data_IF_776545080549
#
_entry.id   IF_776545080549
#
_cell.length_a   1.000
_cell.length_b   1.000
_cell.length_c   1.000
_cell.angle_alpha   90.00
_cell.angle_beta   90.00
_cell.angle_gamma   90.00
#
_symmetry.space_group_name_H-M   'P 1'
#
loop_
_entity.id
_entity.type
_entity.pdbx_description
1 polymer ?
#
# COMPACT_ATOMS: atom_id res chain seq x y z
N UNK A 1 -7.09 6.77 11.83
CA UNK A 1 -6.57 7.32 11.78
C UNK A 1 -6.78 8.15 10.81
N UNK A 2 -6.98 9.70 10.99
CA UNK A 2 -7.13 10.48 9.30
C UNK A 2 -6.06 10.77 8.63
N UNK A 3 -6.06 11.18 7.72
CA UNK A 3 -5.18 11.61 6.47
C UNK A 3 -4.35 13.05 7.07
N UNK A 4 -5.40 13.99 7.47
CA UNK A 4 -4.97 14.87 7.65
C UNK A 4 -3.40 15.14 9.04
N UNK A 5 -3.85 14.01 9.91
CA UNK A 5 -2.69 13.39 10.64
C UNK A 5 -1.82 13.54 9.95
N UNK A 6 -1.74 12.53 9.06
CA UNK A 6 -0.19 12.26 8.47
C UNK A 6 0.13 13.63 8.10
N UNK A 7 -0.33 14.19 7.34
CA UNK A 7 0.33 15.32 6.91
C UNK A 7 0.59 16.41 7.82
N UNK A 8 -0.16 16.36 9.11
CA UNK A 8 0.66 17.16 9.98
C UNK A 8 2.12 16.53 10.43
N UNK A 9 1.95 15.27 10.48
CA UNK A 9 3.10 15.01 10.74
C UNK A 9 4.52 15.02 9.85
N UNK A 10 4.17 14.87 8.51
CA UNK A 10 4.73 15.06 7.53
C UNK A 10 5.35 16.18 6.74
N UNK A 11 4.75 16.72 6.85
CA UNK A 11 4.42 18.34 6.28
C UNK A 11 3.58 18.14 4.96
N UNK A 12 3.24 18.94 4.32
CA UNK A 12 2.45 18.96 3.03
C UNK A 12 2.73 18.84 1.73
N UNK A 13 4.06 18.66 1.80
CA UNK A 13 5.09 18.49 0.81
C UNK A 13 5.72 17.09 0.49
N UNK A 14 5.59 16.35 1.34
CA UNK A 14 6.14 15.30 2.14
C UNK A 14 5.47 13.95 1.12
N UNK A 15 6.18 13.41 0.88
CA UNK A 15 5.96 12.16 0.09
C UNK A 15 6.02 10.88 1.38
N UNK A 16 5.47 9.80 0.43
CA UNK A 16 5.66 8.63 1.29
C UNK A 16 6.33 7.97 0.89
N UNK A 17 6.84 6.48 1.08
CA UNK A 17 7.36 5.34 -0.12
C UNK A 17 6.30 4.25 0.19
N UNK A 18 5.53 3.77 -0.69
CA UNK A 18 4.47 2.75 -1.32
C UNK A 18 5.02 1.20 -0.87
N UNK A 19 4.93 0.85 0.16
CA UNK A 19 5.28 -0.83 0.47
C UNK A 19 5.31 -1.94 -0.90
N UNK A 20 4.21 -1.43 -1.40
CA UNK A 20 3.63 -2.41 -2.50
C UNK A 20 4.90 -2.28 -4.00
N UNK A 21 4.79 -0.71 -4.42
CA UNK A 21 5.17 -0.33 -5.83
C UNK A 21 6.31 0.33 -5.44
N UNK A 22 7.00 0.48 -4.57
CA UNK A 22 8.20 1.35 -4.17
C UNK A 22 7.91 2.46 -4.66
N UNK A 23 7.48 3.02 -4.75
CA UNK A 23 7.74 4.72 -5.60
C UNK A 23 7.32 5.47 -4.65
N UNK A 24 8.03 6.81 -4.61
CA UNK A 24 7.74 7.82 -3.56
C UNK A 24 5.87 8.61 -4.47
N UNK A 25 5.54 8.16 -3.46
CA UNK A 25 3.57 8.77 -3.87
C UNK A 25 3.43 10.09 -2.81
N UNK A 26 2.97 11.25 -3.42
CA UNK A 26 2.31 12.13 -2.57
C UNK A 26 1.67 11.92 -1.60
N UNK A 27 1.98 12.61 -0.68
CA UNK A 27 1.06 12.29 1.12
C UNK A 27 0.07 12.30 0.15
N UNK A 28 -0.99 13.36 -0.25
CA UNK A 28 -1.91 13.62 -0.92
C UNK A 28 -2.56 12.74 -1.51
N UNK A 29 -2.08 11.70 -1.64
CA UNK A 29 -2.31 10.82 -2.20
C UNK A 29 -2.27 8.84 -1.61
N UNK A 30 -2.04 9.18 -0.79
CA UNK A 30 -1.91 8.18 0.22
C UNK A 30 -3.41 7.40 0.69
N UNK A 31 -3.41 6.72 0.50
CA UNK A 31 -4.69 5.70 0.84
C UNK A 31 -4.25 4.92 2.22
N UNK A 32 -5.28 4.46 2.84
CA UNK A 32 -4.72 3.64 4.40
C UNK A 32 -5.44 2.35 3.65
N UNK A 33 -4.56 1.20 4.05
CA UNK A 33 -4.81 0.18 3.69
C UNK A 33 -4.86 -0.61 5.23
N UNK A 34 -5.51 -2.10 5.12
CA UNK A 34 -5.53 -2.59 6.59
C UNK A 34 -4.64 -3.82 6.26
N UNK A 35 -3.15 -3.90 6.91
CA UNK A 35 -2.84 -5.52 6.63
C UNK A 35 -3.60 -6.52 6.49
N UNK A 36 -4.02 -6.52 7.27
CA UNK A 36 -5.44 -7.55 7.13
C UNK A 36 -6.68 -7.03 7.15
N UNK A 37 -7.63 -7.54 5.95
CA UNK A 37 -8.21 -6.96 5.63
C UNK A 37 -9.96 -6.84 6.69
N UNK A 38 -10.50 -6.11 7.04
CA UNK A 38 -11.54 -5.95 7.65
C UNK A 38 -12.79 -7.74 7.25
N UNK A 39 -12.63 -8.15 6.60
CA UNK A 39 -13.20 -9.06 6.14
C UNK A 39 -13.22 -10.01 6.50
N UNK A 40 -11.48 -10.13 6.63
CA UNK A 40 -10.95 -11.39 7.18
C UNK A 40 -10.73 -10.99 8.99
N UNK A 41 -11.39 -10.25 9.50
CA UNK A 41 -10.90 -10.28 11.02
C UNK A 41 -10.34 -9.33 11.21
N UNK A 42 -9.03 -8.42 10.34
CA UNK A 42 -8.35 -7.03 10.86
C UNK A 42 -9.01 -5.90 11.20
N UNK A 43 -8.69 -5.71 12.48
CA UNK A 43 -8.77 -4.28 13.32
C UNK A 43 -7.92 -3.51 12.67
N UNK A 44 -9.44 -1.60 12.61
CA UNK A 44 -8.81 -0.40 12.03
C UNK A 44 -7.39 0.17 13.64
N UNK A 45 -6.61 -0.57 13.51
CA UNK A 45 -5.77 -0.55 14.63
C UNK A 45 -4.53 0.34 13.72
N UNK A 46 -3.80 1.20 14.70
CA UNK A 46 -2.51 1.49 13.99
C UNK A 46 -1.36 0.67 13.89
N UNK A 47 -1.41 -0.65 14.32
CA UNK A 47 -0.23 -1.52 13.59
C UNK A 47 -1.06 -2.68 12.44
N UNK A 48 -2.15 -2.11 11.94
CA UNK A 48 -2.47 -2.97 11.39
C UNK A 48 -2.94 -1.89 9.88
N UNK A 49 -2.93 -1.12 9.86
CA UNK A 49 -2.68 -0.19 8.93
C UNK A 49 -0.80 0.67 8.38
N UNK A 50 -1.24 0.52 7.24
CA UNK A 50 0.09 1.34 6.47
C UNK A 50 -0.52 1.84 5.85
N UNK A 51 -0.02 2.88 4.80
CA UNK A 51 -0.16 3.92 4.07
C UNK A 51 0.21 2.88 2.57
N UNK A 52 -0.60 3.84 1.51
CA UNK A 52 -0.34 2.79 0.32
C UNK A 52 -0.87 3.91 -1.04
N UNK A 53 -0.63 3.68 -1.96
CA UNK A 53 -1.33 4.42 -3.47
C UNK A 53 -2.81 3.73 -3.62
N UNK A 54 -3.43 4.55 -4.20
CA UNK A 54 -4.63 3.96 -4.38
C UNK A 54 -4.43 3.02 -5.55
N UNK A 55 -3.51 3.37 -6.04
CA UNK A 55 -3.52 2.01 -7.44
C UNK A 55 -3.29 0.46 -6.87
N UNK A 56 -2.67 0.28 -5.71
CA UNK A 56 -2.13 -1.38 -4.94
C UNK A 56 -3.41 -1.39 -4.22
N UNK A 57 -4.21 -0.41 -3.65
CA UNK A 57 -5.01 -0.47 -2.37
C UNK A 57 -6.43 -1.21 -3.02
N UNK A 58 -6.62 -0.39 -4.42
CA UNK A 58 -8.08 -0.99 -4.94
C UNK A 58 -7.46 -2.66 -5.28
N UNK A 59 -6.08 -2.82 -6.09
CA UNK A 59 -5.88 -4.03 -6.44
C UNK A 59 -6.39 -4.98 -5.37
N UNK A 60 -5.23 -4.30 -4.22
CA UNK A 60 -4.88 -5.31 -3.02
C UNK A 60 -6.71 -6.14 -2.67
N UNK A 61 -7.51 -5.25 -2.48
CA UNK A 61 -8.87 -6.02 -1.86
C UNK A 61 -8.51 -6.40 -0.96
N UNK A 62 -9.22 -7.70 -0.87
CA UNK A 62 -9.58 -8.31 0.14
C UNK A 62 -8.36 -9.67 0.84
N UNK A 63 -6.94 -9.29 -0.09
CA UNK A 63 -5.69 -9.81 0.26
C UNK A 63 -5.21 -9.10 1.80
N UNK A 64 -4.81 -9.70 2.49
CA UNK A 64 -3.52 -9.58 3.46
C UNK A 64 -2.73 -8.71 2.71
N UNK A 65 -1.31 -8.13 3.12
CA UNK A 65 -0.49 -7.17 2.58
C UNK A 65 0.31 -8.34 1.99
N UNK A 66 0.69 -9.27 2.96
CA UNK A 66 1.60 -10.09 2.51
C UNK A 66 1.19 -11.11 1.43
N UNK A 67 -0.05 -11.09 1.05
CA UNK A 67 -0.41 -11.83 -0.11
C UNK A 67 -0.72 -11.28 -1.08
N UNK A 68 -0.92 -9.91 -0.91
CA UNK A 68 -0.74 -9.00 -2.31
C UNK A 68 0.85 -8.60 -2.45
N UNK A 69 1.34 -8.78 -1.41
CA UNK A 69 3.08 -8.81 -2.17
C UNK A 69 3.68 -9.90 -3.12
N UNK A 70 3.23 -11.16 -2.52
CA UNK A 70 3.81 -12.68 -2.95
C UNK A 70 3.04 -12.33 -4.50
N UNK A 71 1.67 -11.80 -4.63
CA UNK A 71 1.31 -11.88 -5.97
C UNK A 71 1.77 -11.07 -6.87
N UNK A 72 2.06 -9.82 -6.41
CA UNK A 72 2.69 -8.49 -7.01
C UNK A 72 4.12 -9.34 -7.66
N UNK A 73 4.76 -9.72 -6.71
CA UNK A 73 6.34 -10.81 -7.19
C UNK A 73 5.69 -11.39 -8.38
N UNK A 74 5.24 -12.43 -8.04
CA UNK A 74 4.76 -13.22 -9.15
C UNK A 74 4.55 -12.70 -10.41
N UNK A 75 3.69 -11.97 -10.54
CA UNK A 75 3.49 -10.96 -11.15
C UNK A 75 4.44 -10.42 -12.47
N UNK A 76 5.51 -9.99 -11.54
CA UNK A 76 6.03 -9.03 -12.04
C UNK A 76 7.31 -10.67 -12.91
N UNK A 77 7.44 -11.31 -11.89
CA UNK A 77 8.60 -12.24 -12.31
C UNK A 77 7.52 -12.87 -13.79
N UNK A 78 6.15 -13.17 -14.22
CA UNK A 78 6.10 -13.52 -15.27
C UNK A 78 5.59 -12.61 -16.71
N UNK A 79 5.71 -11.43 -15.91
CA UNK A 79 5.20 -9.95 -17.30
C UNK A 79 6.65 -9.79 -17.76
N UNK A 80 7.52 -9.31 -16.52
CA UNK A 80 8.88 -8.37 -16.56
C UNK A 80 9.80 -8.88 -16.68
N UNK A 81 9.91 -9.72 -16.35
CA UNK A 81 11.91 -10.64 -15.84
C UNK A 81 12.12 -10.92 -16.63
N UNK A 82 11.55 -11.37 -17.75
CA UNK A 82 12.46 -12.05 -18.67
C UNK A 82 12.78 -10.77 -19.88
N UNK A 83 12.14 -9.81 -19.77
CA UNK A 83 12.25 -9.01 -20.54
C UNK A 83 13.17 -8.35 -20.52
N UNK A 84 13.17 -8.17 -19.21
CA UNK A 84 14.68 -7.70 -19.27
C UNK A 84 15.73 -8.30 -19.48
N UNK A 85 15.29 -8.62 -19.91
CA UNK A 85 16.38 -9.00 -20.38
C UNK A 85 16.82 -8.98 -20.81
#
# INVERSE_FOLDING_TARGET
MKMRRWKKLYGLQATFLCPYCLKQIPLSEATRDHIVPRSRGGKTEPDNIVLCCKYDNARKGALTAEEYAEWKRLEAIRNGQQKGR
#
